data_IF_546792141713
#
_entry.id   IF_546792141713
#
_cell.length_a   1.000
_cell.length_b   1.000
_cell.length_c   1.000
_cell.angle_alpha   90.00
_cell.angle_beta   90.00
_cell.angle_gamma   90.00
#
_symmetry.space_group_name_H-M   'P 1'
#
loop_
_entity.id
_entity.type
_entity.pdbx_description
1 polymer ?
#
# COMPACT_ATOMS: atom_id res chain seq x y z
N UNK A 1 -0.55 5.99 -22.17
CA UNK A 1 0.74 6.71 -21.86
C UNK A 1 1.52 5.25 -20.78
N UNK A 2 2.32 5.99 -20.21
CA UNK A 2 3.02 5.19 -19.50
C UNK A 2 4.45 6.03 -18.74
N UNK A 3 4.63 5.44 -17.57
CA UNK A 3 5.35 6.05 -16.81
C UNK A 3 6.82 5.09 -15.97
N UNK A 4 8.08 5.27 -15.98
CA UNK A 4 8.70 4.45 -15.16
C UNK A 4 8.31 5.02 -13.41
N UNK A 5 8.19 3.91 -12.75
CA UNK A 5 8.49 4.42 -11.35
C UNK A 5 10.01 3.17 -10.75
N UNK A 6 11.17 3.59 -9.88
CA UNK A 6 12.12 3.21 -9.07
C UNK A 6 11.69 3.28 -8.27
N UNK A 7 11.45 2.83 -7.47
CA UNK A 7 11.56 1.79 -5.77
C UNK A 7 12.76 2.35 -4.78
N UNK A 8 13.43 3.52 -4.24
CA UNK A 8 14.64 3.34 -3.56
C UNK A 8 14.64 2.69 -2.17
N UNK A 9 13.38 2.38 -1.86
CA UNK A 9 13.21 1.42 -0.41
C UNK A 9 13.44 0.15 -0.76
N UNK A 10 13.45 -0.52 0.49
CA UNK A 10 13.70 -1.85 0.34
C UNK A 10 12.00 -2.53 0.49
N UNK A 11 11.29 -1.55 0.72
CA UNK A 11 10.19 -1.85 0.78
C UNK A 11 8.98 -3.21 -0.03
N UNK A 12 9.23 -3.21 -1.44
CA UNK A 12 9.47 -4.36 -2.81
C UNK A 12 10.56 -5.57 -2.78
N UNK A 13 10.25 -6.74 -3.19
CA UNK A 13 11.63 -7.34 -3.82
C UNK A 13 11.74 -6.97 -5.45
N UNK A 14 11.31 -6.01 -6.33
CA UNK A 14 11.08 -5.26 -7.38
C UNK A 14 11.90 -3.76 -7.22
N UNK A 15 12.69 -3.27 -8.40
CA UNK A 15 13.14 -1.45 -8.02
C UNK A 15 12.33 -0.83 -9.41
N UNK A 16 12.11 -1.90 -10.35
CA UNK A 16 11.78 -0.91 -11.36
C UNK A 16 10.19 -1.50 -11.89
N UNK A 17 9.45 -0.37 -11.92
CA UNK A 17 7.96 -0.75 -12.80
C UNK A 17 7.62 0.29 -13.75
N UNK A 18 6.77 -0.29 -14.50
CA UNK A 18 5.98 0.19 -15.74
C UNK A 18 4.86 0.55 -14.99
N UNK A 19 4.37 1.95 -14.84
CA UNK A 19 2.85 2.89 -14.85
C UNK A 19 2.40 2.46 -16.01
N UNK A 20 1.44 2.12 -16.18
CA UNK A 20 0.22 1.66 -16.96
C UNK A 20 -0.94 3.44 -16.54
N UNK A 21 -0.28 4.28 -17.05
CA UNK A 21 -1.15 5.21 -16.40
C UNK A 21 -3.30 5.40 -17.04
N UNK A 22 -3.59 5.17 -15.88
CA UNK A 22 -5.12 5.50 -16.08
C UNK A 22 -5.72 3.64 -16.37
N UNK A 23 -4.97 2.94 -16.30
CA UNK A 23 -5.31 1.04 -15.78
C UNK A 23 -5.36 1.50 -14.47
N UNK A 24 -6.84 1.54 -14.23
CA UNK A 24 -7.75 1.37 -13.59
C UNK A 24 -8.69 -0.10 -13.11
N UNK A 25 -8.23 -1.09 -13.80
CA UNK A 25 -9.20 -2.52 -13.77
C UNK A 25 -7.57 -3.13 -12.60
N UNK A 26 -7.95 -2.31 -11.33
CA UNK A 26 -7.37 -3.33 -10.46
C UNK A 26 -7.90 -4.34 -9.76
N UNK A 27 -6.84 -5.52 -9.86
CA UNK A 27 -7.34 -6.54 -9.04
C UNK A 27 -5.93 -6.59 -7.53
N UNK A 28 -6.79 -8.08 -6.79
CA UNK A 28 -5.91 -8.29 -6.01
C UNK A 28 -4.36 -9.09 -6.63
N UNK A 29 -3.39 -8.84 -5.75
CA UNK A 29 -1.78 -9.48 -6.08
C UNK A 29 -1.37 -7.92 -7.47
N UNK A 30 -1.80 -7.17 -7.78
CA UNK A 30 -1.76 -6.35 -8.45
C UNK A 30 -0.78 -5.03 -8.13
N UNK A 31 -0.08 -4.77 -7.96
CA UNK A 31 0.80 -3.46 -7.74
C UNK A 31 0.16 -2.17 -8.56
N UNK A 32 0.00 -1.02 -7.58
CA UNK A 32 -0.36 0.04 -8.16
C UNK A 32 0.50 1.37 -7.80
N UNK A 33 0.40 2.37 -8.29
CA UNK A 33 1.09 3.48 -8.37
C UNK A 33 0.25 4.71 -7.67
N UNK A 34 0.34 5.41 -6.98
CA UNK A 34 -0.49 6.15 -6.09
C UNK A 34 0.50 7.52 -6.23
N UNK A 35 -0.62 8.88 -5.66
CA UNK A 35 0.07 9.72 -5.14
C UNK A 35 -0.05 10.03 -3.96
N UNK A 36 0.93 10.04 -2.62
CA UNK A 36 0.92 10.04 -1.31
C UNK A 36 0.60 11.11 -0.94
N UNK A 37 -0.33 11.16 0.00
CA UNK A 37 -1.04 12.00 0.70
C UNK A 37 -0.52 13.18 2.08
N UNK A 38 0.85 12.66 2.08
CA UNK A 38 2.08 13.20 2.57
C UNK A 38 2.02 12.99 4.33
N UNK A 39 2.47 13.51 5.18
CA UNK A 39 2.97 13.03 6.57
C UNK A 39 4.02 11.66 6.29
N UNK A 40 4.23 11.40 7.95
CA UNK A 40 5.56 10.60 8.09
C UNK A 40 7.27 11.68 7.70
N UNK A 41 7.75 10.89 7.25
CA UNK A 41 8.93 11.36 6.71
C UNK A 41 9.27 11.75 4.86
N UNK A 42 8.11 11.57 4.46
CA UNK A 42 7.61 12.10 3.11
C UNK A 42 6.51 13.58 2.66
N UNK A 43 7.52 13.85 1.41
CA UNK A 43 5.80 15.28 0.82
C UNK A 43 5.08 15.00 0.08
N UNK A 44 3.59 15.56 0.55
CA UNK A 44 2.67 15.11 -0.67
C UNK A 44 2.35 15.23 -2.09
N UNK A 45 2.47 14.11 -2.48
CA UNK A 45 2.32 13.89 -4.03
C UNK A 45 3.37 13.37 -4.69
N UNK A 46 3.83 12.89 -3.37
CA UNK A 46 5.03 11.47 -4.29
C UNK A 46 4.66 10.53 -4.84
N UNK A 47 5.14 9.66 -5.62
CA UNK A 47 4.60 8.53 -6.35
C UNK A 47 5.08 7.03 -4.99
N UNK A 48 4.30 6.79 -4.67
CA UNK A 48 4.40 5.34 -3.86
C UNK A 48 3.94 3.98 -4.99
N UNK A 49 4.83 2.83 -4.59
CA UNK A 49 4.21 1.67 -5.55
C UNK A 49 4.33 0.40 -4.23
N UNK A 50 2.93 0.01 -4.37
CA UNK A 50 2.97 -1.27 -3.15
C UNK A 50 2.04 -2.20 -4.06
N UNK A 51 1.74 -3.64 -3.15
CA UNK A 51 0.94 -4.56 -3.60
C UNK A 51 -0.45 -4.43 -3.31
N UNK A 52 -1.66 -4.55 -4.24
CA UNK A 52 -2.51 -4.85 -3.57
C UNK A 52 -3.26 -5.94 -3.14
N UNK A 53 -3.92 -5.97 -1.43
CA UNK A 53 -4.40 -7.39 -0.90
C UNK A 53 -5.49 -7.28 -0.58
N UNK A 54 -6.30 -6.47 -0.77
CA UNK A 54 -7.80 -6.18 -0.41
C UNK A 54 -8.26 -4.90 -1.61
N UNK A 55 -9.14 -5.11 -1.90
CA UNK A 55 -10.12 -4.38 -2.80
C UNK A 55 -11.51 -4.21 -1.94
N UNK A 56 -12.51 -3.62 -3.03
CA UNK A 56 -13.60 -3.53 -2.04
C UNK A 56 -14.56 -4.58 -2.02
N UNK A 57 -14.92 -4.74 -0.43
CA UNK A 57 -15.83 -5.95 -0.01
C UNK A 57 -15.30 -6.90 0.58
N UNK A 58 -13.60 -6.68 0.35
CA UNK A 58 -12.96 -7.65 1.45
C UNK A 58 -13.06 -7.37 2.70
N UNK A 59 -13.17 -7.67 4.16
CA UNK A 59 -12.65 -7.64 5.20
C UNK A 59 -11.13 -7.66 5.67
N UNK A 60 -10.67 -6.78 6.05
CA UNK A 60 -9.68 -6.21 7.10
C UNK A 60 -10.09 -6.49 8.42
N UNK A 61 -9.43 -7.63 9.22
CA UNK A 61 -9.11 -7.54 10.89
C UNK A 61 -8.21 -7.40 10.86
N UNK A 62 -7.76 -7.31 12.08
CA UNK A 62 -6.55 -7.49 13.10
C UNK A 62 -6.28 -8.31 14.72
N UNK A 63 -5.56 -8.84 14.62
CA UNK A 63 -5.74 -9.51 16.26
C UNK A 63 -3.91 -8.97 16.68
N UNK A 64 -4.34 -7.96 17.70
CA UNK A 64 -3.48 -7.70 18.44
C UNK A 64 -2.63 -6.56 17.15
N UNK A 65 -1.00 -6.72 16.70
CA UNK A 65 -0.97 -6.28 15.22
C UNK A 65 -0.82 -6.93 14.02
N UNK A 66 -0.93 -8.41 13.91
CA UNK A 66 -1.04 -8.89 12.79
C UNK A 66 -2.29 -8.62 12.02
N UNK A 67 -2.62 -8.49 10.83
CA UNK A 67 -3.35 -8.19 9.96
C UNK A 67 -3.73 -9.49 8.98
N UNK A 68 -5.08 -9.31 8.62
CA UNK A 68 -5.57 -10.17 7.82
C UNK A 68 -6.45 -9.48 6.65
N UNK A 69 -7.05 -10.52 5.77
CA UNK A 69 -7.62 -9.70 4.64
C UNK A 69 -8.35 -10.91 4.34
N UNK A 70 -9.68 -10.82 4.54
CA UNK A 70 -10.51 -12.13 4.42
C UNK A 70 -10.01 -13.25 5.24
N UNK A 71 -9.17 -13.28 6.41
CA UNK A 71 -9.00 -14.26 7.19
C UNK A 71 -7.31 -15.15 7.17
N UNK A 72 -6.90 -14.60 5.73
CA UNK A 72 -5.51 -15.00 5.59
C UNK A 72 -4.54 -13.91 6.22
N UNK A 73 -3.76 -14.60 6.55
CA UNK A 73 -2.79 -13.24 7.11
C UNK A 73 -1.63 -12.34 5.97
N UNK A 74 -1.98 -11.02 6.11
CA UNK A 74 -0.77 -10.68 5.44
C UNK A 74 0.36 -10.30 6.14
N UNK A 75 0.19 -9.68 7.42
CA UNK A 75 1.77 -9.10 7.78
C UNK A 75 1.68 -8.65 9.25
N UNK A 76 2.52 -8.66 10.24
CA UNK A 76 2.48 -7.72 11.47
C UNK A 76 2.91 -6.56 11.50
N UNK A 77 2.17 -5.14 11.88
CA UNK A 77 2.62 -3.99 11.88
C UNK A 77 3.15 -3.49 13.15
N UNK A 78 5.08 -3.36 12.64
CA UNK A 78 5.78 -2.93 14.11
C UNK A 78 5.11 -1.62 14.87
N UNK A 79 5.59 -1.72 15.91
CA UNK A 79 5.41 -0.76 17.30
C UNK A 79 5.75 0.74 17.10
N UNK A 80 6.91 0.89 16.32
CA UNK A 80 7.63 2.26 16.52
C UNK A 80 8.04 1.86 14.70
N UNK A 81 8.49 3.43 14.31
CA UNK A 81 9.62 4.44 13.22
C UNK A 81 10.90 3.40 13.45
N UNK A 82 11.89 4.28 12.36
CA UNK A 82 12.88 3.79 12.72
C UNK A 82 13.96 5.04 13.59
N UNK A 83 12.91 5.80 13.48
CA UNK A 83 13.58 6.69 14.82
C UNK A 83 12.58 7.07 15.89
N UNK A 84 11.93 5.86 16.22
CA UNK A 84 11.25 5.40 17.16
C UNK A 84 9.96 6.21 17.78
N UNK A 85 8.95 6.80 16.88
CA UNK A 85 7.73 7.40 17.24
C UNK A 85 6.51 6.03 17.00
N UNK A 86 5.66 6.41 17.71
CA UNK A 86 4.96 4.91 17.77
C UNK A 86 3.78 5.07 16.42
N UNK A 87 3.53 3.77 16.29
CA UNK A 87 3.17 3.92 14.53
C UNK A 87 1.38 3.30 15.31
N UNK A 88 0.38 4.06 14.81
CA UNK A 88 -0.75 3.61 14.68
C UNK A 88 -1.27 2.60 13.82
N UNK A 89 -1.71 1.81 13.87
CA UNK A 89 -2.34 0.89 13.29
C UNK A 89 -3.75 1.35 11.98
N UNK A 90 -3.47 0.57 10.95
CA UNK A 90 -4.44 0.90 10.05
C UNK A 90 -6.05 0.24 10.06
N UNK A 91 -6.93 0.72 9.37
CA UNK A 91 -7.94 0.65 9.31
C UNK A 91 -8.31 -0.71 9.42
N UNK A 92 -9.80 -1.69 9.92
CA UNK A 92 -10.27 -2.45 9.87
C UNK A 92 -11.80 -2.67 9.34
N UNK A 93 -12.36 -3.61 8.91
CA UNK A 93 -13.34 -3.71 8.36
C UNK A 93 -13.32 -3.67 7.57
N UNK A 94 -14.77 -3.90 6.53
CA UNK A 94 -15.32 -4.04 5.11
C UNK A 94 -14.58 -2.75 3.99
N UNK A 95 -13.66 -3.33 3.05
CA UNK A 95 -13.33 -2.32 2.43
C UNK A 95 -14.34 -1.41 1.56
N UNK A 96 -15.03 -0.61 1.37
CA UNK A 96 -15.46 0.62 1.08
C UNK A 96 -15.12 0.20 -0.86
N UNK A 97 -16.20 1.03 -1.41
CA UNK A 97 -16.05 1.04 -2.73
C UNK A 97 -14.65 2.13 -3.08
N UNK A 98 -13.91 1.53 -4.59
CA UNK A 98 -12.53 3.04 -4.73
C UNK A 98 -11.87 2.50 -3.83
N UNK A 99 -11.68 1.52 -2.94
CA UNK A 99 -10.27 1.79 -1.68
C UNK A 99 -9.59 0.91 -2.46
N UNK A 100 -8.54 0.57 -1.86
CA UNK A 100 -7.31 -0.60 -1.94
C UNK A 100 -6.62 -0.46 -0.04
N UNK A 101 -6.54 -2.26 -0.12
CA UNK A 101 -5.26 -2.62 1.26
C UNK A 101 -4.18 -2.32 0.42
N UNK A 102 -3.33 -1.68 0.57
CA UNK A 102 -2.10 -1.85 -0.08
C UNK A 102 -0.79 -2.41 0.81
N UNK A 103 0.02 -3.19 0.88
CA UNK A 103 1.00 -4.04 1.21
C UNK A 103 2.75 -4.22 0.54
N UNK A 104 3.76 -4.38 1.79
CA UNK A 104 4.63 -4.86 0.93
C UNK A 104 5.59 -5.35 1.75
N UNK A 105 5.99 -6.31 1.79
CA UNK A 105 6.43 -7.10 2.71
C UNK A 105 7.78 -7.06 3.41
N UNK A 106 8.26 -5.55 3.27
CA UNK A 106 9.36 -5.28 4.31
C UNK A 106 8.84 -4.74 5.51
N UNK A 107 9.42 -5.08 6.71
CA UNK A 107 8.78 -4.48 7.79
C UNK A 107 8.82 -3.37 8.15
N UNK A 108 9.60 -2.23 7.53
CA UNK A 108 9.64 -0.93 7.53
C UNK A 108 9.09 -0.16 6.28
N UNK A 109 7.79 -0.98 5.84
CA UNK A 109 7.28 -0.38 4.65
C UNK A 109 6.15 0.57 5.31
N UNK A 110 5.79 1.63 4.54
CA UNK A 110 4.85 2.32 4.94
C UNK A 110 3.61 2.29 4.32
N UNK A 111 2.91 1.12 4.15
CA UNK A 111 1.85 0.84 3.56
C UNK A 111 0.31 0.76 4.94
N UNK A 112 -0.51 -0.39 4.23
CA UNK A 112 -1.71 -0.27 5.05
C UNK A 112 -1.95 -1.17 6.56
N UNK A 113 -0.82 -1.63 6.83
CA UNK A 113 -1.02 -1.91 8.14
C UNK A 113 -0.64 -0.41 9.50
N UNK A 114 -0.56 0.86 8.76
CA UNK A 114 -0.62 2.09 9.71
C UNK A 114 -1.94 3.12 9.24
N UNK A 115 -2.17 3.88 9.99
CA UNK A 115 -3.20 5.00 10.33
C UNK A 115 -2.68 5.82 9.29
N UNK A 116 -1.39 5.86 9.32
CA UNK A 116 -1.02 7.30 8.33
C UNK A 116 -0.55 6.97 6.77
N UNK A 117 -0.91 5.63 6.49
CA UNK A 117 -1.67 5.57 4.66
C UNK A 117 -2.43 5.08 4.89
N UNK A 118 -2.99 4.19 5.69
CA UNK A 118 -4.99 3.79 5.23
C UNK A 118 -5.01 2.90 4.25
N UNK A 119 -6.04 3.08 3.45
CA UNK A 119 -6.28 2.63 2.46
C UNK A 119 -6.63 3.15 1.62
N UNK A 120 -5.84 3.18 0.36
CA UNK A 120 -5.83 4.12 -0.85
C UNK A 120 -7.14 4.45 -1.89
N UNK A 121 -7.41 5.40 -1.87
CA UNK A 121 -8.35 5.86 -2.75
C UNK A 121 -8.18 5.83 -3.59
N UNK A 122 -9.24 5.33 -4.74
CA UNK A 122 -8.60 5.22 -6.63
C UNK A 122 -8.56 6.77 -7.13
N UNK A 123 -9.15 8.11 -6.53
CA UNK A 123 -8.82 9.02 -7.05
C UNK A 123 -6.89 9.67 -7.31
N UNK A 124 -6.23 8.88 -5.96
CA UNK A 124 -5.11 9.04 -5.63
C UNK A 124 -4.47 8.11 -6.76
N UNK A 125 -5.10 6.93 -7.52
CA UNK A 125 -4.51 5.50 -7.90
C UNK A 125 -3.95 6.44 -9.62
N UNK A 126 -2.81 6.69 -9.52
CA UNK A 126 -2.21 6.47 -11.19
C UNK A 126 -2.24 5.42 -12.13
N UNK A 127 -2.27 4.40 -11.67
CA UNK A 127 -2.69 3.38 -12.13
C UNK A 127 -2.02 2.22 -12.03
N UNK A 128 -1.99 0.77 -12.60
CA UNK A 128 -1.23 -0.29 -12.41
C UNK A 128 0.25 -0.24 -12.95
N UNK A 129 0.76 -0.73 -11.98
CA UNK A 129 2.32 -0.31 -11.86
C UNK A 129 2.79 -2.19 -12.18
N UNK A 130 3.41 -2.70 -13.05
CA UNK A 130 3.85 -3.89 -13.74
C UNK A 130 5.47 -4.14 -13.14
N UNK A 131 5.98 -4.73 -12.60
CA UNK A 131 7.13 -4.98 -11.91
C UNK A 131 7.93 -5.51 -12.97
N UNK A 132 9.47 -5.36 -12.85
CA UNK A 132 10.45 -5.55 -14.28
C UNK A 132 11.40 -6.10 -13.74
N UNK A 133 12.20 -5.70 -12.83
CA UNK A 133 13.17 -6.57 -11.80
C UNK A 133 13.42 -5.36 -10.52
#
# INVERSE_FOLDING_TARGET
FFTLAITVTESLPYRVFVVIKGDLNIKRGDYIAWRWAGGGPYKAGLSFVKQVRGIAGDTVSSEGRDFFVNGEYVSTAKPRTRTGEPLALGPTGVIPANHFYVYAPHKDSLDSRFALTGWIPLERVSGRAIPLF
#
